data_IF_866792252903
#
_entry.id   IF_866792252903
#
_cell.length_a   1.000
_cell.length_b   1.000
_cell.length_c   1.000
_cell.angle_alpha   90.00
_cell.angle_beta   90.00
_cell.angle_gamma   90.00
#
_symmetry.space_group_name_H-M   'P 1'
#
loop_
_entity.id
_entity.type
_entity.pdbx_description
1 polymer ?
#
# COMPACT_ATOMS: atom_id res chain seq x y z
N UNK A 1 31.86 -34.74 -65.65
CA UNK A 1 32.48 -34.19 -66.18
C UNK A 1 31.36 -33.50 -65.21
N UNK A 2 31.45 -32.35 -64.20
CA UNK A 2 30.32 -31.54 -63.57
C UNK A 2 31.74 -30.56 -62.92
N UNK A 3 31.07 -29.15 -63.27
CA UNK A 3 31.99 -27.74 -63.57
C UNK A 3 31.57 -27.45 -61.83
N UNK A 4 32.46 -26.83 -61.25
CA UNK A 4 32.54 -25.90 -60.10
C UNK A 4 32.03 -24.52 -60.67
N UNK A 5 31.36 -24.46 -59.79
CA UNK A 5 31.02 -22.62 -59.83
C UNK A 5 31.16 -22.41 -58.66
N UNK A 6 32.54 -21.78 -58.34
CA UNK A 6 32.81 -20.75 -57.12
C UNK A 6 32.33 -19.30 -57.39
N UNK A 7 31.14 -18.79 -56.19
CA UNK A 7 30.70 -17.96 -56.66
C UNK A 7 31.92 -16.58 -56.16
N UNK A 8 31.72 -15.48 -57.06
CA UNK A 8 32.91 -14.59 -56.41
C UNK A 8 32.28 -13.73 -55.49
N UNK A 9 32.91 -13.94 -54.62
CA UNK A 9 32.77 -12.76 -53.30
C UNK A 9 33.09 -11.69 -53.33
N UNK A 10 32.69 -10.69 -53.48
CA UNK A 10 32.91 -9.19 -54.08
C UNK A 10 33.46 -8.52 -52.61
N UNK A 11 34.38 -8.01 -52.63
CA UNK A 11 35.27 -7.30 -51.17
C UNK A 11 33.91 -6.17 -50.55
N UNK A 12 32.85 -6.03 -51.03
CA UNK A 12 31.91 -4.90 -50.58
C UNK A 12 31.43 -5.37 -49.41
N UNK A 13 31.07 -6.85 -49.63
CA UNK A 13 29.94 -8.28 -48.49
C UNK A 13 30.89 -8.69 -47.56
N UNK A 14 32.16 -8.79 -47.32
CA UNK A 14 32.76 -8.76 -46.09
C UNK A 14 32.12 -8.16 -44.83
N UNK A 15 32.02 -6.71 -44.79
CA UNK A 15 31.82 -6.42 -43.33
C UNK A 15 29.91 -6.86 -42.65
N UNK A 16 29.02 -7.38 -43.75
CA UNK A 16 27.89 -8.32 -43.89
C UNK A 16 27.93 -9.18 -43.50
N UNK A 17 28.60 -9.94 -43.96
CA UNK A 17 28.96 -11.52 -43.55
C UNK A 17 29.75 -11.61 -42.57
N UNK A 18 30.71 -11.03 -41.83
CA UNK A 18 31.37 -10.63 -40.08
C UNK A 18 30.12 -10.28 -39.53
N UNK A 19 29.14 -9.69 -39.67
CA UNK A 19 27.90 -9.18 -39.21
C UNK A 19 26.70 -9.94 -38.60
N UNK A 20 26.61 -10.77 -39.83
CA UNK A 20 25.57 -11.89 -39.62
C UNK A 20 26.30 -12.98 -38.96
N UNK A 21 27.78 -13.28 -39.20
CA UNK A 21 28.42 -14.71 -38.47
C UNK A 21 28.42 -13.87 -36.74
N UNK A 22 28.51 -12.94 -36.84
CA UNK A 22 28.84 -12.34 -35.32
C UNK A 22 27.08 -12.35 -34.49
N UNK A 23 26.48 -12.27 -34.67
CA UNK A 23 25.23 -12.75 -35.01
C UNK A 23 24.21 -13.87 -34.49
N UNK A 24 25.22 -14.65 -35.38
CA UNK A 24 24.55 -16.15 -35.64
C UNK A 24 24.98 -16.61 -34.31
N UNK A 25 26.23 -16.27 -34.09
CA UNK A 25 26.95 -16.60 -32.82
C UNK A 25 26.52 -16.20 -31.29
N UNK A 26 25.99 -15.17 -31.91
CA UNK A 26 25.38 -14.43 -30.16
C UNK A 26 24.38 -15.16 -29.85
N UNK A 27 23.48 -15.63 -30.94
CA UNK A 27 22.17 -16.01 -30.79
C UNK A 27 22.22 -17.40 -30.76
N UNK A 28 23.40 -18.07 -30.52
CA UNK A 28 23.67 -19.87 -30.21
C UNK A 28 24.29 -19.85 -28.79
N UNK A 29 25.13 -18.58 -28.56
CA UNK A 29 25.72 -18.25 -27.41
C UNK A 29 24.22 -17.99 -26.21
N UNK A 30 23.08 -17.68 -26.85
CA UNK A 30 22.38 -16.93 -25.73
C UNK A 30 21.51 -18.15 -25.58
N UNK A 31 21.03 -19.14 -26.80
CA UNK A 31 20.38 -20.38 -26.33
C UNK A 31 21.34 -21.53 -25.55
N UNK A 32 22.20 -21.49 -25.98
CA UNK A 32 23.68 -22.71 -24.92
C UNK A 32 23.90 -21.91 -23.68
N UNK A 33 23.43 -21.22 -23.17
CA UNK A 33 22.80 -21.08 -21.45
C UNK A 33 22.60 -22.05 -21.06
N UNK A 34 23.35 -22.84 -20.33
CA UNK A 34 22.70 -23.81 -19.08
C UNK A 34 21.67 -22.87 -18.28
N UNK A 35 20.45 -23.04 -18.63
CA UNK A 35 20.17 -22.95 -17.15
C UNK A 35 20.36 -23.10 -15.76
N UNK A 36 21.54 -22.60 -15.53
CA UNK A 36 21.62 -22.70 -13.93
C UNK A 36 21.00 -22.14 -12.85
N UNK A 37 20.09 -22.95 -12.33
CA UNK A 37 19.41 -23.25 -11.24
C UNK A 37 19.52 -22.29 -10.72
N UNK A 38 19.20 -20.50 -10.50
CA UNK A 38 19.53 -19.23 -9.74
C UNK A 38 19.04 -19.67 -8.51
N UNK A 39 18.24 -20.79 -8.51
CA UNK A 39 17.33 -21.20 -7.14
C UNK A 39 18.21 -21.77 -6.13
N UNK A 40 19.09 -22.49 -6.13
CA UNK A 40 20.17 -23.03 -5.54
C UNK A 40 21.02 -22.69 -4.63
N UNK A 41 21.17 -20.94 -5.23
CA UNK A 41 22.33 -20.19 -4.26
C UNK A 41 21.60 -19.04 -3.66
N UNK A 42 20.00 -18.91 -4.21
CA UNK A 42 19.46 -17.98 -3.00
C UNK A 42 18.29 -18.78 -2.17
N UNK A 43 18.61 -20.56 -2.06
CA UNK A 43 17.51 -21.29 -1.13
C UNK A 43 19.10 -21.40 0.01
N UNK A 44 20.20 -20.97 -0.22
CA UNK A 44 21.24 -20.96 0.75
C UNK A 44 21.39 -19.86 1.77
N UNK A 45 21.35 -18.79 1.42
CA UNK A 45 20.74 -17.27 2.28
C UNK A 45 19.66 -17.30 2.87
N UNK A 46 18.28 -17.43 2.50
CA UNK A 46 17.17 -17.26 2.74
C UNK A 46 16.77 -18.78 3.14
N UNK A 47 17.20 -19.07 4.59
CA UNK A 47 16.42 -20.36 5.65
C UNK A 47 15.30 -20.58 5.01
N UNK A 48 14.48 -20.84 3.71
CA UNK A 48 13.21 -21.03 3.64
C UNK A 48 12.73 -22.90 4.06
N UNK A 49 12.79 -23.19 5.29
CA UNK A 49 12.02 -24.36 5.69
C UNK A 49 10.26 -23.77 4.97
N UNK A 50 10.01 -24.77 4.41
CA UNK A 50 8.78 -24.80 4.19
C UNK A 50 7.13 -23.93 4.12
N UNK A 51 7.03 -22.70 3.45
CA UNK A 51 5.75 -22.00 3.73
C UNK A 51 5.40 -21.70 2.07
N UNK A 52 5.15 -23.29 1.64
CA UNK A 52 4.20 -23.32 0.05
C UNK A 52 2.88 -22.35 0.39
N UNK A 53 2.32 -21.62 1.05
CA UNK A 53 1.50 -21.01 0.69
C UNK A 53 1.62 -20.13 -0.53
N UNK A 54 0.26 -20.75 -1.75
CA UNK A 54 0.43 -20.32 -3.25
C UNK A 54 0.41 -19.06 -2.96
N UNK A 55 1.68 -18.07 -3.68
CA UNK A 55 1.83 -16.70 -3.86
C UNK A 55 0.50 -15.80 -3.60
N UNK A 56 -0.56 -16.25 -4.94
CA UNK A 56 -1.59 -15.66 -5.19
C UNK A 56 -2.23 -15.33 -3.66
N UNK A 57 -2.09 -16.37 -2.78
CA UNK A 57 -3.53 -15.99 -1.96
C UNK A 57 -2.58 -15.28 -1.05
N UNK A 58 -1.24 -14.88 -0.77
CA UNK A 58 -0.45 -14.12 0.07
C UNK A 58 -0.87 -12.75 -1.00
N UNK A 59 -0.44 -12.72 -1.82
CA UNK A 59 -1.03 -11.55 -2.68
C UNK A 59 -2.44 -10.77 -2.65
N UNK A 60 -3.42 -11.87 -2.76
CA UNK A 60 -4.34 -11.28 -2.32
C UNK A 60 -5.07 -10.91 -0.97
N UNK A 61 -4.44 -11.64 0.23
CA UNK A 61 -4.30 -10.93 1.16
C UNK A 61 -3.99 -9.73 1.50
N UNK A 62 -2.61 -9.45 0.84
CA UNK A 62 -1.72 -8.40 1.15
C UNK A 62 -2.62 -6.78 0.40
N UNK A 63 -3.41 -7.38 -0.90
CA UNK A 63 -4.37 -6.24 -1.67
C UNK A 63 -5.63 -5.93 -0.68
N UNK A 64 -6.30 -7.26 0.18
CA UNK A 64 -7.36 -7.06 0.98
C UNK A 64 -7.31 -6.09 1.77
N UNK A 65 -5.81 -6.20 2.48
CA UNK A 65 -5.15 -5.55 3.25
C UNK A 65 -5.45 -3.87 3.31
N UNK A 66 -4.37 -3.86 2.14
CA UNK A 66 -4.22 -2.52 1.71
C UNK A 66 -5.60 -1.70 1.29
N UNK A 67 -6.47 -2.27 0.89
CA UNK A 67 -7.79 -2.01 0.06
C UNK A 67 -8.26 -1.03 1.29
N UNK A 68 -8.48 -2.26 2.63
CA UNK A 68 -9.33 -2.06 3.94
C UNK A 68 -8.79 -0.70 4.43
N UNK A 69 -7.11 -0.85 4.48
CA UNK A 69 -6.50 0.61 5.10
C UNK A 69 -7.32 1.72 4.59
N UNK A 70 -7.19 1.62 2.65
CA UNK A 70 -7.44 2.70 2.43
C UNK A 70 -8.85 3.04 2.61
N UNK A 71 -9.19 2.33 2.43
CA UNK A 71 -11.17 3.05 2.78
C UNK A 71 -11.56 3.44 4.09
N UNK A 72 -10.34 2.68 5.29
CA UNK A 72 -10.29 3.39 6.87
C UNK A 72 -9.91 4.83 6.25
N UNK A 73 -8.69 5.13 5.81
CA UNK A 73 -8.22 6.76 5.72
C UNK A 73 -9.18 7.33 5.01
N UNK A 74 -9.23 6.68 3.95
CA UNK A 74 -10.91 8.08 2.91
C UNK A 74 -12.07 8.32 3.91
N UNK A 75 -12.42 7.32 4.87
CA UNK A 75 -13.46 7.87 5.54
C UNK A 75 -13.04 8.61 7.33
N UNK A 76 -12.14 8.30 7.52
CA UNK A 76 -11.06 9.15 8.14
C UNK A 76 -10.77 10.92 7.97
N UNK A 77 -10.95 11.05 6.61
CA UNK A 77 -10.41 12.06 6.08
C UNK A 77 -11.76 12.71 5.96
N UNK A 78 -13.19 12.11 5.17
CA UNK A 78 -13.99 12.38 5.15
C UNK A 78 -14.65 12.97 6.35
N UNK A 79 -14.58 12.41 7.49
CA UNK A 79 -15.15 12.80 8.40
C UNK A 79 -14.57 14.05 9.13
N UNK A 80 -13.47 13.85 9.27
CA UNK A 80 -12.51 15.17 9.26
C UNK A 80 -12.81 16.41 9.01
N UNK A 81 -13.23 16.65 7.66
CA UNK A 81 -13.68 17.52 6.84
C UNK A 81 -15.59 18.05 6.53
N UNK A 82 -16.22 17.03 7.22
CA UNK A 82 -17.24 17.01 7.53
C UNK A 82 -17.28 17.36 8.82
N UNK A 83 -16.58 17.47 9.83
CA UNK A 83 -16.60 17.68 11.26
C UNK A 83 -16.08 19.33 11.20
N UNK A 84 -14.88 19.87 10.11
CA UNK A 84 -14.69 21.26 10.04
C UNK A 84 -15.79 21.85 9.75
N UNK A 85 -16.53 21.15 8.55
CA UNK A 85 -17.68 22.17 7.79
C UNK A 85 -18.63 22.24 9.17
N UNK A 86 -19.28 21.29 9.57
CA UNK A 86 -19.91 21.14 10.68
C UNK A 86 -20.26 22.04 12.00
N UNK A 87 -18.60 22.04 12.31
CA UNK A 87 -18.09 23.14 13.04
C UNK A 87 -18.69 25.03 12.95
N UNK A 88 -18.31 24.88 11.75
CA UNK A 88 -18.67 26.32 11.25
C UNK A 88 -20.31 26.91 11.50
N UNK A 89 -21.24 25.63 11.50
CA UNK A 89 -22.54 25.77 11.87
C UNK A 89 -22.82 25.94 13.31
N UNK A 90 -21.68 25.97 14.24
CA UNK A 90 -21.79 25.79 15.66
C UNK A 90 -21.72 24.66 16.28
N UNK A 91 -21.41 23.48 15.58
CA UNK A 91 -21.19 22.29 16.82
C UNK A 91 -20.68 21.35 16.01
N UNK A 92 -20.31 20.26 16.31
CA UNK A 92 -19.39 19.16 15.78
C UNK A 92 -20.99 17.96 15.51
N UNK A 93 -20.75 17.18 14.80
CA UNK A 93 -21.76 16.15 14.22
C UNK A 93 -21.46 14.35 15.14
N UNK A 94 -22.98 14.45 15.62
CA UNK A 94 -22.39 12.80 16.89
C UNK A 94 -22.80 12.22 16.29
N UNK A 95 -22.66 11.63 14.97
CA UNK A 95 -22.73 10.59 14.10
C UNK A 95 -22.30 10.90 12.46
N UNK A 96 -21.88 9.26 12.21
CA UNK A 96 -21.27 9.43 10.64
C UNK A 96 -22.37 9.69 9.79
N UNK A 97 -24.07 9.35 10.46
CA UNK A 97 -24.67 9.81 9.30
C UNK A 97 -25.52 11.17 9.25
N UNK A 98 -25.20 11.87 10.73
CA UNK A 98 -25.22 13.72 10.31
C UNK A 98 -24.46 14.11 9.83
N UNK A 99 -23.39 13.30 8.80
CA UNK A 99 -22.29 13.54 7.94
C UNK A 99 -22.33 13.26 6.67
N UNK A 100 -23.34 12.33 6.34
CA UNK A 100 -23.94 11.87 5.25
C UNK A 100 -22.27 10.83 4.98
N UNK A 101 -22.44 9.84 6.22
CA UNK A 101 -21.19 8.73 5.93
C UNK A 101 -21.11 7.51 6.38
N UNK A 102 -21.05 6.52 6.08
CA UNK A 102 -21.11 5.32 6.04
C UNK A 102 -19.90 4.53 6.28
N UNK A 103 -19.51 3.74 7.29
CA UNK A 103 -18.85 2.95 7.32
C UNK A 103 -18.50 1.40 6.99
N UNK A 104 -19.65 1.25 6.19
CA UNK A 104 -19.99 -0.12 5.93
C UNK A 104 -20.28 -1.45 7.09
N UNK A 105 -20.67 -1.90 6.34
CA UNK A 105 -20.34 -3.70 7.38
C UNK A 105 -19.41 -4.39 8.08
N UNK A 106 -17.80 -3.97 7.09
CA UNK A 106 -16.57 -4.50 7.74
C UNK A 106 -15.78 -3.76 8.71
N UNK A 107 -16.68 -2.78 9.01
CA UNK A 107 -15.61 -1.97 9.99
C UNK A 107 -16.59 -1.26 11.31
N UNK A 108 -16.40 -1.30 12.41
CA UNK A 108 -17.05 -0.81 13.45
C UNK A 108 -16.96 0.35 13.90
N UNK A 109 -17.56 1.86 13.29
CA UNK A 109 -17.74 3.20 13.84
C UNK A 109 -18.08 3.81 15.21
N UNK A 110 -17.09 4.45 15.96
CA UNK A 110 -17.41 4.99 17.15
C UNK A 110 -17.47 6.49 17.17
N UNK A 111 -18.35 6.95 17.03
CA UNK A 111 -18.18 8.66 16.76
C UNK A 111 -18.29 8.85 18.68
N UNK A 112 -17.56 9.92 19.00
CA UNK A 112 -16.95 10.25 20.54
C UNK A 112 -17.30 11.95 20.58
N UNK A 113 -18.04 12.52 20.56
CA UNK A 113 -18.47 14.22 20.72
C UNK A 113 -18.59 14.69 22.12
N UNK A 114 -17.53 15.79 22.13
CA UNK A 114 -17.59 16.81 23.77
C UNK A 114 -17.43 18.19 22.90
N UNK A 115 -17.52 19.41 24.30
CA UNK A 115 -17.68 20.85 23.94
C UNK A 115 -16.62 21.51 22.85
N UNK A 116 -15.23 20.62 22.94
CA UNK A 116 -15.07 21.08 21.85
C UNK A 116 -13.83 20.01 21.00
N UNK A 117 -14.19 18.89 21.05
CA UNK A 117 -13.89 18.24 20.02
C UNK A 117 -14.83 17.07 19.32
N UNK A 118 -14.44 16.19 18.36
CA UNK A 118 -14.94 15.66 18.03
C UNK A 118 -14.24 14.57 17.58
N UNK A 119 -14.05 13.01 17.98
CA UNK A 119 -13.53 11.56 17.63
C UNK A 119 -13.88 10.60 16.89
N UNK A 120 -13.28 10.25 16.00
CA UNK A 120 -14.05 8.74 15.15
C UNK A 120 -13.09 7.67 15.49
N UNK A 121 -13.47 6.78 16.21
CA UNK A 121 -13.01 5.04 15.91
C UNK A 121 -13.39 4.62 14.87
N UNK A 122 -12.54 3.84 14.51
CA UNK A 122 -12.66 3.11 12.84
C UNK A 122 -12.00 1.63 13.55
N UNK A 123 -12.59 0.33 13.88
CA UNK A 123 -12.07 -0.87 13.99
C UNK A 123 -12.50 -2.05 13.26
N UNK A 124 -11.46 -2.37 12.43
CA UNK A 124 -12.00 -3.14 11.16
C UNK A 124 -12.51 -4.35 11.78
N UNK A 125 -13.89 -5.53 11.38
CA UNK A 125 -14.12 -6.43 12.09
C UNK A 125 -13.04 -7.63 11.56
N UNK A 126 -11.70 -7.50 10.64
CA UNK A 126 -10.78 -8.53 10.43
C UNK A 126 -9.70 -7.67 10.20
N UNK A 127 -8.77 -8.08 11.05
CA UNK A 127 -7.33 -7.35 11.17
C UNK A 127 -7.05 -7.13 12.46
N UNK A 128 -5.72 -6.51 12.79
CA UNK A 128 -5.07 -6.27 14.02
C UNK A 128 -5.07 -4.41 13.92
N UNK A 129 -5.02 -3.55 12.75
CA UNK A 129 -4.82 -2.02 12.91
C UNK A 129 -6.35 -1.66 13.08
N UNK A 130 -6.44 -0.75 14.08
CA UNK A 130 -7.42 0.47 14.70
C UNK A 130 -7.20 1.57 13.36
N UNK A 131 -8.34 2.66 13.35
CA UNK A 131 -7.25 4.25 12.91
C UNK A 131 -8.65 5.03 13.50
N UNK A 132 -7.98 6.22 14.31
CA UNK A 132 -8.69 7.35 14.66
C UNK A 132 -8.30 8.28 13.79
N UNK A 133 -9.63 9.35 13.76
CA UNK A 133 -9.44 10.92 13.68
C UNK A 133 -9.97 11.67 14.31
N UNK A 134 -9.64 12.94 15.14
CA UNK A 134 -9.85 13.86 16.02
C UNK A 134 -10.32 14.87 15.05
N UNK A 135 -11.04 15.95 15.46
CA UNK A 135 -11.02 17.14 15.42
C UNK A 135 -11.18 17.98 16.54
N UNK A 136 -10.42 18.54 16.76
CA UNK A 136 -10.50 19.85 18.46
C UNK A 136 -10.18 21.27 17.88
N UNK A 137 -10.91 21.55 18.71
CA UNK A 137 -11.10 23.39 19.18
C UNK A 137 -10.13 23.18 20.09
N UNK A 138 -8.63 24.38 19.61
CA UNK A 138 -7.61 24.46 20.66
C UNK A 138 -7.43 25.82 20.69
N UNK A 139 -8.33 27.11 21.83
CA UNK A 139 -8.43 28.39 21.36
C UNK A 139 -9.53 28.33 20.09
N UNK A 140 -8.96 29.06 19.09
CA UNK A 140 -9.97 29.83 18.12
C UNK A 140 -9.57 28.97 16.83
N UNK A 141 -8.54 27.71 17.07
CA UNK A 141 -8.09 27.50 15.99
C UNK A 141 -8.59 25.70 15.64
N UNK A 142 -9.15 25.41 14.84
CA UNK A 142 -9.71 23.33 14.73
C UNK A 142 -7.97 22.72 14.20
N UNK A 143 -7.84 22.50 15.00
CA UNK A 143 -6.88 21.20 15.30
C UNK A 143 -7.70 20.15 14.66
N UNK A 144 -6.54 19.05 13.73
CA UNK A 144 -6.76 17.78 12.54
C UNK A 144 -5.76 16.65 13.33
N UNK A 145 -5.88 15.63 13.78
CA UNK A 145 -5.06 14.73 14.13
C UNK A 145 -6.12 13.11 13.13
N UNK A 146 -5.20 12.63 12.49
CA UNK A 146 -5.44 10.78 12.36
C UNK A 146 -4.00 9.99 12.70
N UNK A 147 -4.79 8.84 13.15
CA UNK A 147 -3.94 7.73 13.44
C UNK A 147 -4.47 6.85 13.21
N UNK A 148 -2.85 5.50 13.00
CA UNK A 148 -3.35 4.43 12.84
C UNK A 148 -2.06 3.47 13.87
N UNK A 149 -2.98 2.07 14.07
CA UNK A 149 -1.48 1.32 14.81
C UNK A 149 -2.30 0.17 15.38
N UNK A 150 -2.06 -1.09 16.18
CA UNK A 150 -1.85 -1.62 16.45
C UNK A 150 -3.47 -1.57 17.74
N UNK A 151 -4.52 -2.63 17.32
CA UNK A 151 -5.79 -2.34 18.37
C UNK A 151 -5.65 -1.62 19.93
N UNK A 152 -6.11 -1.13 20.28
CA UNK A 152 -5.51 -0.96 22.05
C UNK A 152 -6.09 -2.00 22.36
N UNK A 153 -5.54 -2.46 23.57
CA UNK A 153 -6.29 -3.42 25.00
C UNK A 153 -7.53 -2.44 25.20
N UNK A 154 -8.59 -2.93 25.45
CA UNK A 154 -9.93 -2.62 26.01
C UNK A 154 -9.18 -1.84 27.74
N UNK A 155 -9.58 -0.44 27.48
CA UNK A 155 -8.94 0.57 28.18
C UNK A 155 -7.78 1.69 28.29
N UNK A 156 -7.63 1.21 27.26
CA UNK A 156 -6.34 2.68 27.10
C UNK A 156 -7.12 3.46 25.85
N UNK A 157 -8.03 4.19 25.44
CA UNK A 157 -8.35 5.07 25.15
C UNK A 157 -7.52 6.79 25.49
N UNK A 158 -6.53 7.01 24.95
CA UNK A 158 -6.07 8.63 24.80
C UNK A 158 -6.91 9.10 25.29
N UNK A 159 -7.08 10.10 25.98
CA UNK A 159 -7.76 11.69 26.51
C UNK A 159 -7.78 12.53 25.00
N UNK A 160 -6.39 12.32 24.67
CA UNK A 160 -6.44 13.46 23.85
C UNK A 160 -4.65 13.19 22.73
N UNK A 161 -4.92 13.21 21.55
CA UNK A 161 -3.71 12.88 21.23
C UNK A 161 -4.02 11.19 20.06
N UNK A 162 -2.72 10.87 19.36
CA UNK A 162 -2.80 9.43 19.25
C UNK A 162 -2.40 8.49 20.27
N UNK A 163 -3.21 7.40 20.25
CA UNK A 163 -3.18 6.38 21.43
C UNK A 163 -1.37 5.84 21.14
N UNK A 164 -0.69 5.08 22.92
CA UNK A 164 0.51 4.88 22.91
C UNK A 164 1.02 3.74 21.70
N UNK A 165 1.80 3.59 20.78
CA UNK A 165 2.26 2.84 19.81
C UNK A 165 1.57 3.04 18.37
N UNK A 166 0.72 3.87 18.26
CA UNK A 166 0.16 4.45 16.98
C UNK A 166 1.02 5.91 16.90
N UNK A 167 0.81 5.59 15.15
CA UNK A 167 1.68 6.77 14.61
C UNK A 167 0.20 7.43 13.46
N UNK A 168 0.87 8.70 13.55
CA UNK A 168 -0.31 9.93 13.26
C UNK A 168 0.44 9.52 11.52
N UNK A 169 -0.83 10.30 11.01
CA UNK A 169 -0.29 10.70 9.80
C UNK A 169 -1.43 11.24 9.04
N UNK A 170 -1.09 12.03 7.58
CA UNK A 170 -2.05 13.17 6.81
C UNK A 170 -1.96 13.97 7.48
N UNK A 171 -2.04 15.32 7.05
CA UNK A 171 -1.27 16.56 7.26
C UNK A 171 -1.88 16.89 8.62
N UNK A 172 -1.17 16.31 9.84
CA UNK A 172 -1.40 17.08 11.31
C UNK A 172 -0.48 18.75 10.91
N UNK A 173 -1.80 19.94 11.38
CA UNK A 173 -1.41 20.88 11.44
C UNK A 173 -0.58 21.24 12.74
N UNK A 174 0.32 20.64 13.46
CA UNK A 174 1.58 21.01 14.38
C UNK A 174 1.87 22.33 14.09
N UNK A 175 1.39 23.51 14.70
CA UNK A 175 2.28 24.89 14.84
C UNK A 175 3.56 25.02 15.48
#
# INVERSE_FOLDING_TARGET
MSRSALASLSLRQLPSALAAVCLVALGLAGMMRPSTPATARLASITGLEDDTRPVSLVLEERESTLHRRRDSEVLLAQFVSGQMTRHYWGHFAGSLADLGLDAGQELQARVESGAGFSRLWLTPRRGGEGFMAEVRLKGDRLERLQCRGSLPRPGTLAPSGCPAGWQAFGPTQSS
#
